data_IF_868297114279
#
_entry.id   IF_868297114279
#
_cell.length_a   1.000
_cell.length_b   1.000
_cell.length_c   1.000
_cell.angle_alpha   90.00
_cell.angle_beta   90.00
_cell.angle_gamma   90.00
#
_symmetry.space_group_name_H-M   'P 1'
#
loop_
_entity.id
_entity.type
_entity.pdbx_description
1 polymer ?
#
# COMPACT_ATOMS: atom_id res chain seq x y z
N UNK A 1 20.77 21.87 -10.85
CA UNK A 1 19.17 22.94 -11.38
C UNK A 1 18.23 21.72 -11.32
N UNK A 2 18.25 20.56 -11.69
CA UNK A 2 17.77 19.03 -11.61
C UNK A 2 17.17 18.89 -10.69
N UNK A 3 17.19 18.55 -9.42
CA UNK A 3 17.25 18.17 -8.10
C UNK A 3 16.31 19.13 -7.55
N UNK A 4 16.35 20.87 -7.43
CA UNK A 4 15.73 21.67 -7.60
C UNK A 4 14.11 21.82 -7.71
N UNK A 5 14.35 21.48 -9.13
CA UNK A 5 13.22 21.47 -10.25
C UNK A 5 12.08 20.18 -9.64
N UNK A 6 12.76 19.15 -9.83
CA UNK A 6 12.05 17.78 -9.01
C UNK A 6 11.51 18.28 -7.52
N UNK A 7 12.51 18.79 -6.33
CA UNK A 7 11.93 19.12 -5.86
C UNK A 7 11.06 20.37 -5.29
N UNK A 8 10.89 21.43 -6.49
CA UNK A 8 9.48 21.93 -7.01
C UNK A 8 8.58 21.51 -7.27
N UNK A 9 8.61 20.71 -8.01
CA UNK A 9 7.40 19.78 -8.65
C UNK A 9 6.66 18.75 -7.55
N UNK A 10 7.21 18.04 -6.85
CA UNK A 10 7.29 17.44 -5.96
C UNK A 10 6.22 17.82 -4.99
N UNK A 11 6.41 19.26 -3.99
CA UNK A 11 5.90 20.01 -3.62
C UNK A 11 4.53 21.03 -4.21
N UNK A 12 5.00 21.08 -5.67
CA UNK A 12 3.26 21.68 -6.48
C UNK A 12 2.33 20.49 -6.35
N UNK A 13 2.91 19.35 -6.34
CA UNK A 13 1.98 18.09 -7.09
C UNK A 13 1.46 17.86 -5.16
N UNK A 14 2.36 17.68 -4.21
CA UNK A 14 1.49 17.40 -3.17
C UNK A 14 0.71 18.66 -2.47
N UNK A 15 0.86 19.78 -3.10
CA UNK A 15 -0.45 20.67 -2.68
C UNK A 15 -1.16 20.57 -3.04
N UNK A 16 -1.27 20.83 -4.51
CA UNK A 16 -2.21 20.60 -5.40
C UNK A 16 -2.85 19.57 -5.37
N UNK A 17 -2.51 18.04 -5.67
CA UNK A 17 -2.76 17.24 -5.39
C UNK A 17 -3.80 16.70 -4.02
N UNK A 18 -2.76 16.83 -2.81
CA UNK A 18 -3.19 16.08 -1.40
C UNK A 18 -4.45 16.80 -1.04
N UNK A 19 -4.72 18.31 -1.06
CA UNK A 19 -5.45 19.23 -0.89
C UNK A 19 -6.60 19.03 -1.85
N UNK A 20 -6.62 18.39 -3.00
CA UNK A 20 -8.04 18.59 -3.98
C UNK A 20 -8.69 17.34 -3.03
N UNK A 21 -8.21 15.96 -3.11
CA UNK A 21 -8.31 14.87 -2.84
C UNK A 21 -8.43 14.76 -1.23
N UNK A 22 -7.53 15.50 -0.18
CA UNK A 22 -8.58 15.61 1.11
C UNK A 22 -9.83 16.06 0.84
N UNK A 23 -9.96 17.43 0.18
CA UNK A 23 -11.10 17.73 0.04
C UNK A 23 -12.36 16.64 -0.56
N UNK A 24 -12.36 15.70 -1.01
CA UNK A 24 -12.77 15.41 -2.15
C UNK A 24 -13.19 14.04 -1.27
N UNK A 25 -12.17 13.15 0.13
CA UNK A 25 -12.65 12.33 0.53
C UNK A 25 -13.46 12.96 2.14
N UNK A 26 -13.32 14.08 2.48
CA UNK A 26 -13.83 14.92 3.25
C UNK A 26 -15.53 14.66 2.91
N UNK A 27 -15.66 15.18 1.39
CA UNK A 27 -16.96 15.65 0.53
C UNK A 27 -17.11 14.17 0.41
N UNK A 28 -17.06 12.56 0.40
CA UNK A 28 -17.59 11.43 0.36
C UNK A 28 -17.84 11.51 2.17
N UNK A 29 -17.20 11.54 3.29
CA UNK A 29 -17.34 11.25 4.54
C UNK A 29 -18.73 12.16 4.51
N UNK A 30 -18.97 13.07 4.27
CA UNK A 30 -19.91 14.02 4.50
C UNK A 30 -21.05 12.94 3.83
N UNK A 31 -21.15 12.91 2.14
CA UNK A 31 -22.15 12.27 2.05
C UNK A 31 -22.65 11.01 2.58
N UNK A 32 -21.40 10.33 3.16
CA UNK A 32 -22.17 9.13 4.00
C UNK A 32 -22.67 9.26 5.52
N UNK A 33 -22.01 10.72 6.15
CA UNK A 33 -22.93 11.22 7.13
C UNK A 33 -24.50 11.23 6.81
N UNK A 34 -24.82 12.33 5.90
CA UNK A 34 -25.97 12.13 4.95
C UNK A 34 -27.10 10.92 4.67
N UNK A 35 -26.07 10.18 4.07
CA UNK A 35 -27.28 8.76 4.00
C UNK A 35 -27.68 7.88 4.50
N UNK A 36 -26.95 8.45 6.22
CA UNK A 36 -27.15 7.39 7.37
C UNK A 36 -26.61 6.07 7.43
N UNK A 37 -27.67 5.67 8.51
CA UNK A 37 -27.23 4.44 8.67
C UNK A 37 -27.57 3.12 8.00
N UNK A 38 -28.44 2.90 7.01
CA UNK A 38 -29.11 1.96 6.30
C UNK A 38 -28.38 1.95 5.28
N UNK A 39 -28.02 0.74 5.31
CA UNK A 39 -27.12 -0.29 4.26
C UNK A 39 -28.05 -0.68 2.90
N UNK A 40 -28.10 0.85 2.27
CA UNK A 40 -28.47 1.39 0.92
C UNK A 40 -27.49 1.14 0.09
N UNK A 41 -27.88 0.88 -1.20
CA UNK A 41 -27.07 0.29 -1.99
C UNK A 41 -26.36 1.72 -2.80
N UNK A 42 -26.63 2.80 -2.05
CA UNK A 42 -25.63 4.13 -2.15
C UNK A 42 -24.84 4.08 -1.46
N UNK A 43 -24.74 3.72 0.02
CA UNK A 43 -24.16 3.93 0.95
C UNK A 43 -23.13 3.14 1.10
N UNK A 44 -23.02 1.96 0.26
CA UNK A 44 -22.09 0.67 -0.13
C UNK A 44 -21.03 1.60 -1.40
N UNK A 45 -21.44 2.22 -2.05
CA UNK A 45 -20.91 3.01 -3.60
C UNK A 45 -20.15 4.01 -2.63
N UNK A 46 -20.41 5.04 -1.63
CA UNK A 46 -19.98 5.82 -1.11
C UNK A 46 -18.77 5.33 -0.21
N UNK A 47 -19.07 4.29 0.50
CA UNK A 47 -18.02 4.01 1.47
C UNK A 47 -16.86 2.90 0.65
N UNK A 48 -17.38 2.85 -0.75
CA UNK A 48 -16.27 1.90 -1.84
C UNK A 48 -15.65 3.35 -2.17
N UNK A 49 -16.14 4.54 -2.26
CA UNK A 49 -15.39 5.73 -2.91
C UNK A 49 -14.66 6.32 -1.95
N UNK A 50 -14.92 6.56 -0.68
CA UNK A 50 -14.10 6.78 0.65
C UNK A 50 -13.35 6.01 0.72
N UNK A 51 -12.88 4.93 0.50
CA UNK A 51 -11.62 3.64 0.42
C UNK A 51 -10.97 3.91 -0.70
N UNK A 52 -10.94 4.18 -2.07
CA UNK A 52 -10.42 4.55 -3.01
C UNK A 52 -9.76 6.05 -3.20
N UNK A 53 -10.59 7.00 -2.63
CA UNK A 53 -10.12 8.24 -2.52
C UNK A 53 -8.85 7.97 -1.03
N UNK A 54 -9.13 7.40 0.05
CA UNK A 54 -8.09 7.35 0.81
C UNK A 54 -6.62 6.88 0.39
N UNK A 55 -6.66 5.56 -0.58
CA UNK A 55 -6.00 4.91 -1.39
C UNK A 55 -5.00 5.76 -1.84
N UNK A 56 -6.10 6.76 -2.91
CA UNK A 56 -5.50 7.50 -3.94
C UNK A 56 -5.05 8.98 -3.33
N UNK A 57 -4.91 9.41 -2.30
CA UNK A 57 -4.18 10.09 -1.17
C UNK A 57 -2.70 9.30 -0.86
N UNK A 58 -3.06 8.65 -0.10
CA UNK A 58 -1.80 7.53 0.04
C UNK A 58 -0.10 7.26 -1.01
N UNK A 59 -1.09 6.75 -1.93
CA UNK A 59 -0.08 6.51 -3.32
C UNK A 59 0.16 7.83 -3.76
N UNK A 60 -0.67 8.88 -4.14
CA UNK A 60 0.14 10.05 -4.40
C UNK A 60 1.20 10.38 -3.42
N UNK A 61 1.31 10.95 -2.22
CA UNK A 61 1.70 11.02 -1.24
C UNK A 61 3.42 9.97 -0.95
N UNK A 62 3.22 8.67 -1.19
CA UNK A 62 4.46 7.69 -1.91
C UNK A 62 5.32 8.48 -3.15
N UNK A 63 4.73 8.31 -4.14
CA UNK A 63 5.20 8.74 -5.19
C UNK A 63 5.51 10.05 -5.20
N UNK A 64 4.95 11.01 -4.42
CA UNK A 64 5.64 12.25 -4.17
C UNK A 64 7.10 12.27 -3.42
N UNK A 65 6.45 11.68 -2.26
CA UNK A 65 7.84 11.03 -1.26
C UNK A 65 9.31 10.39 -2.02
N UNK A 66 9.12 9.95 -2.99
CA UNK A 66 10.27 9.39 -4.22
C UNK A 66 10.73 10.23 -4.82
N UNK A 67 10.35 11.45 -5.21
CA UNK A 67 10.47 12.56 -6.19
C UNK A 67 11.46 13.82 -5.16
N UNK A 68 11.72 13.49 -3.88
CA UNK A 68 12.58 14.59 -2.83
C UNK A 68 13.70 13.21 -2.29
N UNK A 69 15.12 13.45 -3.05
CA UNK A 69 16.05 12.48 -2.63
C UNK A 69 16.67 13.63 -1.35
N UNK A 70 16.48 14.50 -0.93
CA UNK A 70 16.97 15.31 0.30
C UNK A 70 15.84 15.45 1.64
N UNK A 71 14.54 14.41 1.59
CA UNK A 71 13.87 14.67 2.57
C UNK A 71 14.58 13.90 4.14
N UNK A 72 14.62 14.44 5.01
CA UNK A 72 15.09 14.19 6.15
C UNK A 72 14.22 12.67 6.59
N UNK A 73 13.32 12.73 6.29
CA UNK A 73 11.91 11.63 6.67
C UNK A 73 11.81 10.53 5.36
N UNK A 74 13.32 10.03 4.66
CA UNK A 74 12.84 8.74 3.87
C UNK A 74 12.34 7.81 5.35
N UNK A 75 11.20 7.49 5.22
CA UNK A 75 10.58 6.51 5.84
C UNK A 75 11.02 5.34 5.37
N UNK A 76 12.00 4.39 6.13
CA UNK A 76 12.57 3.60 5.95
C UNK A 76 11.97 2.46 5.68
N UNK A 77 12.11 1.83 4.89
CA UNK A 77 10.98 0.31 3.92
C UNK A 77 9.90 0.03 4.88
N UNK A 78 11.23 -0.73 6.00
CA UNK A 78 10.83 -1.13 6.86
C UNK A 78 9.36 -0.16 8.25
N UNK A 79 10.00 0.84 8.43
CA UNK A 79 9.14 1.42 8.81
C UNK A 79 7.41 2.24 8.20
N UNK A 80 7.73 1.97 7.32
CA UNK A 80 6.33 2.14 6.25
C UNK A 80 5.63 1.15 5.51
N UNK A 81 6.15 -0.24 6.18
CA UNK A 81 5.42 -1.71 6.41
C UNK A 81 5.31 -1.96 7.68
N UNK A 82 5.91 -1.06 8.60
CA UNK A 82 5.59 -1.55 10.04
C UNK A 82 4.19 -0.62 10.25
N UNK A 83 4.32 0.51 9.88
CA UNK A 83 2.80 1.14 10.02
C UNK A 83 1.58 0.80 8.98
N UNK A 84 1.80 0.18 7.58
CA UNK A 84 0.85 -0.82 7.25
C UNK A 84 0.15 -1.63 7.86
N UNK A 85 1.14 -2.59 8.40
CA UNK A 85 0.88 -2.94 9.01
C UNK A 85 -0.17 -3.48 10.43
N UNK A 86 0.35 -2.20 11.02
CA UNK A 86 -0.71 -1.46 12.53
C UNK A 86 -1.77 -1.16 12.50
N UNK A 87 -1.47 -0.81 11.22
CA UNK A 87 -2.86 -0.30 10.68
C UNK A 87 -3.89 -1.20 9.84
N UNK A 88 -3.52 -1.65 9.48
CA UNK A 88 -3.95 -3.17 8.74
C UNK A 88 -4.58 -4.57 10.26
N UNK A 89 -3.68 -4.23 10.90
CA UNK A 89 -4.08 -5.08 12.44
C UNK A 89 -5.63 -4.15 12.94
N UNK A 90 -5.47 -2.98 13.29
CA UNK A 90 -6.28 -2.53 13.97
C UNK A 90 -7.71 -2.02 13.07
N UNK A 91 -7.32 -2.01 11.80
CA UNK A 91 -8.77 -2.12 10.97
C UNK A 91 -9.70 -3.45 10.88
N UNK A 92 -8.77 -3.96 10.08
CA UNK A 92 -9.50 -5.54 10.19
C UNK A 92 -9.41 -6.55 11.00
N UNK A 93 -9.14 -6.25 12.31
CA UNK A 93 -9.18 -7.27 13.48
C UNK A 93 -8.07 -8.34 13.27
N UNK A 94 -6.88 -8.56 12.40
CA UNK A 94 -6.57 -9.82 11.97
C UNK A 94 -4.78 -9.77 12.40
N UNK A 95 -4.14 -10.83 12.85
CA UNK A 95 -2.98 -10.69 13.52
C UNK A 95 -2.30 -10.57 12.39
N UNK A 96 -0.93 -9.68 12.05
CA UNK A 96 -0.11 -9.77 11.45
C UNK A 96 1.15 -9.69 11.89
N UNK A 97 2.27 -10.83 11.66
CA UNK A 97 3.51 -10.88 12.33
C UNK A 97 4.54 -10.44 10.52
N UNK A 98 5.10 -9.40 11.36
CA UNK A 98 6.18 -9.00 10.41
C UNK A 98 7.52 -9.02 10.78
N UNK A 99 8.67 -9.83 9.86
CA UNK A 99 10.06 -10.11 10.04
C UNK A 99 10.91 -9.25 8.91
N UNK A 100 11.96 -8.70 9.43
CA UNK A 100 12.40 -8.43 8.60
C UNK A 100 14.18 -8.27 9.46
N UNK A 101 14.83 -8.98 8.57
CA UNK A 101 16.06 -9.89 9.09
C UNK A 101 16.85 -8.47 9.35
N UNK A 102 17.12 -7.60 8.67
CA UNK A 102 18.33 -6.52 8.72
C UNK A 102 17.46 -5.27 8.81
N UNK A 103 18.10 -4.54 9.54
CA UNK A 103 17.39 -2.73 9.85
C UNK A 103 17.97 -2.10 8.66
N UNK A 104 19.47 -2.31 8.34
CA UNK A 104 20.00 -1.75 7.41
C UNK A 104 19.95 -2.01 5.59
N UNK A 105 18.89 -2.39 5.45
CA UNK A 105 18.42 -3.82 4.30
C UNK A 105 18.08 -1.70 3.03
N UNK A 106 19.72 -1.75 2.51
CA UNK A 106 19.48 -0.56 1.27
C UNK A 106 18.79 -1.55 0.03
N UNK A 107 17.94 -0.82 -0.37
CA UNK A 107 16.80 -0.98 -1.49
C UNK A 107 17.02 0.41 -2.01
N UNK A 108 16.71 0.40 -3.46
CA UNK A 108 16.46 1.13 -4.61
C UNK A 108 15.30 2.04 -4.40
N UNK A 109 14.62 2.90 -4.45
CA UNK A 109 13.72 3.66 -4.83
C UNK A 109 12.34 2.84 -5.29
N UNK A 110 12.37 1.96 -6.29
CA UNK A 110 11.52 1.42 -7.48
C UNK A 110 11.28 0.04 -6.79
N UNK A 111 12.88 -0.84 -5.69
CA UNK A 111 12.73 -2.06 -5.47
C UNK A 111 11.57 -1.70 -3.92
N UNK A 112 11.94 -0.55 -3.14
CA UNK A 112 11.27 -0.29 -2.02
C UNK A 112 9.33 0.25 -2.49
N UNK A 113 9.71 0.87 -3.50
CA UNK A 113 7.92 0.60 -3.66
C UNK A 113 7.29 -0.48 -4.14
N UNK A 114 7.99 -0.56 -4.73
CA UNK A 114 7.50 -2.39 -5.45
C UNK A 114 7.17 -3.27 -4.43
N UNK A 115 8.28 -3.26 -2.95
CA UNK A 115 7.85 -4.36 -1.95
C UNK A 115 6.57 -4.02 -1.31
N UNK A 116 6.48 -2.64 -1.35
CA UNK A 116 5.99 -1.82 -0.10
C UNK A 116 4.08 -2.41 -0.87
N UNK A 117 3.94 -1.84 -2.57
CA UNK A 117 2.99 -2.17 -2.86
C UNK A 117 2.64 -4.03 -2.89
N UNK A 118 3.51 -4.51 -3.85
CA UNK A 118 3.57 -6.05 -2.99
C UNK A 118 2.56 -6.47 -1.88
N UNK A 119 3.33 -6.07 -0.85
CA UNK A 119 2.78 -6.40 0.87
C UNK A 119 1.06 -5.79 0.80
N UNK A 120 1.26 -4.79 0.41
CA UNK A 120 -0.18 -3.83 0.26
C UNK A 120 -1.52 -4.65 0.01
N UNK A 121 -1.11 -5.28 -1.35
CA UNK A 121 -1.81 -6.11 -2.14
C UNK A 121 -2.04 -7.39 -1.48
N UNK A 122 -1.03 -7.94 -1.49
CA UNK A 122 -1.25 -9.66 -0.49
C UNK A 122 -1.90 -9.78 0.77
N UNK A 123 -1.75 -8.16 1.37
CA UNK A 123 -2.77 -8.66 2.96
C UNK A 123 -3.86 -7.77 2.75
N UNK A 124 -4.18 -7.33 2.03
CA UNK A 124 -5.66 -6.91 0.98
C UNK A 124 -6.35 -8.11 0.44
N UNK A 125 -5.56 -9.52 -0.38
CA UNK A 125 -5.73 -10.25 -0.86
C UNK A 125 -6.72 -11.27 0.11
N UNK A 126 -5.34 -11.35 1.36
CA UNK A 126 -5.50 -11.95 2.26
C UNK A 126 -6.97 -11.90 3.45
N UNK A 127 -7.15 -10.89 3.23
CA UNK A 127 -7.99 -10.30 4.68
C UNK A 127 -9.58 -10.50 3.55
N UNK A 128 -9.88 -9.76 2.48
CA UNK A 128 -10.91 -9.85 1.12
C UNK A 128 -11.00 -11.51 1.09
N UNK A 129 -10.35 -11.83 0.56
CA UNK A 129 -10.33 -12.95 -0.51
C UNK A 129 -10.08 -14.16 0.35
N UNK A 130 -8.72 -14.04 1.17
CA UNK A 130 -9.09 -15.46 2.10
C UNK A 130 -9.36 -15.48 3.63
N UNK A 131 -10.06 -14.63 3.52
CA UNK A 131 -10.40 -14.61 5.10
C UNK A 131 -9.92 -14.73 6.49
N UNK A 132 -8.67 -14.82 6.25
CA UNK A 132 -7.85 -15.02 6.80
C UNK A 132 -7.38 -14.25 8.51
N UNK A 133 -7.18 -14.99 9.40
CA UNK A 133 -7.32 -14.32 10.91
C UNK A 133 -6.04 -14.08 11.42
N UNK A 134 -4.69 -15.24 10.69
CA UNK A 134 -3.09 -14.95 10.72
C UNK A 134 -2.76 -14.85 9.32
N UNK A 135 -1.45 -13.42 9.38
CA UNK A 135 -0.79 -13.61 8.33
C UNK A 135 0.45 -13.32 8.66
N UNK A 136 1.52 -13.96 8.13
CA UNK A 136 2.72 -13.71 8.48
C UNK A 136 3.58 -12.65 7.34
N UNK A 137 4.23 -11.65 7.31
CA UNK A 137 4.85 -10.67 6.33
C UNK A 137 6.46 -11.57 6.43
N UNK A 138 7.19 -11.68 5.86
CA UNK A 138 8.86 -11.79 5.82
C UNK A 138 9.74 -10.91 4.51
N UNK A 139 10.40 -9.84 4.93
CA UNK A 139 11.42 -9.14 3.84
C UNK A 139 12.96 -10.24 4.07
N UNK A 140 13.47 -10.57 3.50
CA UNK A 140 15.39 -11.06 3.47
C UNK A 140 15.85 -10.67 2.35
N UNK A 141 16.52 -10.19 2.34
CA UNK A 141 18.01 -10.11 1.38
C UNK A 141 19.20 -10.75 1.68
N UNK A 142 19.30 -11.95 0.90
CA UNK A 142 20.69 -12.90 0.52
C UNK A 142 21.23 -12.84 -1.05
N UNK A 143 22.37 -12.58 -0.75
CA UNK A 143 23.55 -12.16 -2.15
C UNK A 143 22.86 -11.68 -3.19
N UNK A 144 22.45 -10.25 -2.82
CA UNK A 144 22.10 -9.27 -3.99
C UNK A 144 20.21 -9.77 -4.73
N UNK A 145 19.57 -10.65 -4.09
CA UNK A 145 18.45 -10.92 -4.36
C UNK A 145 17.34 -11.07 -3.15
N UNK A 146 16.24 -9.78 -3.10
CA UNK A 146 15.12 -9.93 -2.37
C UNK A 146 14.25 -11.21 -2.27
N UNK A 147 14.10 -11.92 -1.13
CA UNK A 147 12.98 -12.52 -0.80
C UNK A 147 11.95 -12.06 -0.13
N UNK A 148 11.05 -11.95 -0.37
CA UNK A 148 9.62 -11.77 -0.23
C UNK A 148 8.80 -12.88 0.12
N UNK A 149 8.15 -13.00 1.12
CA UNK A 149 6.83 -14.23 1.33
C UNK A 149 6.14 -13.48 2.60
N UNK A 150 4.89 -14.14 1.57
CA UNK A 150 3.55 -13.53 2.27
C UNK A 150 2.75 -14.76 2.74
N UNK A 151 2.31 -15.27 3.92
CA UNK A 151 1.76 -16.90 4.37
C UNK A 151 0.51 -15.86 5.42
N UNK A 152 -0.98 -16.24 4.82
CA UNK A 152 -2.25 -16.35 5.43
C UNK A 152 -2.93 -17.59 5.83
N UNK A 153 -3.53 -17.47 6.52
CA UNK A 153 -4.40 -19.20 7.13
C UNK A 153 -5.80 -19.26 6.54
N UNK A 154 -5.78 -18.02 5.40
CA UNK A 154 -6.90 -17.97 4.82
C UNK A 154 -7.61 -19.44 3.92
N UNK A 155 -8.92 -19.05 3.51
CA UNK A 155 -9.11 -20.02 2.82
C UNK A 155 -8.73 -20.53 1.38
N UNK A 156 -7.54 -19.77 1.09
CA UNK A 156 -7.29 -20.32 -0.06
C UNK A 156 -7.60 -20.38 -1.41
N UNK A 157 -7.39 -20.44 -2.43
CA UNK A 157 -8.44 -21.16 -3.99
C UNK A 157 -7.77 -21.76 -4.29
N UNK A 158 -8.86 -23.31 -5.06
CA UNK A 158 -8.09 -23.92 -5.76
C UNK A 158 -7.92 -23.64 -7.31
N UNK A 159 -8.20 -22.48 -7.78
CA UNK A 159 -7.68 -21.81 -9.19
C UNK A 159 -7.30 -20.11 -8.89
N UNK A 160 -5.95 -20.59 -9.40
CA UNK A 160 -5.46 -18.68 -9.23
C UNK A 160 -6.02 -18.11 -10.47
N UNK A 161 -7.14 -17.67 -10.06
CA UNK A 161 -7.42 -16.55 -11.85
C UNK A 161 -6.70 -15.38 -11.48
N UNK A 162 -5.89 -15.25 -12.05
CA UNK A 162 -4.77 -13.75 -11.95
C UNK A 162 -6.17 -12.56 -12.50
N UNK A 163 -6.76 -12.05 -11.32
CA UNK A 163 -7.40 -10.94 -11.10
C UNK A 163 -6.47 -9.68 -10.99
N UNK A 164 -6.79 -8.86 -11.15
CA UNK A 164 -5.89 -7.69 -11.34
C UNK A 164 -4.90 -7.47 -10.10
N UNK A 165 -4.91 -7.87 -8.89
CA UNK A 165 -4.00 -7.34 -8.01
C UNK A 165 -2.72 -8.56 -8.19
N UNK A 166 -3.18 -9.68 -8.31
CA UNK A 166 -2.20 -11.06 -8.98
C UNK A 166 -1.81 -10.59 -9.62
N UNK A 167 -1.81 -10.08 -11.17
CA UNK A 167 -1.64 -9.41 -12.21
C UNK A 167 -0.27 -8.60 -12.03
N UNK A 168 -0.63 -7.54 -11.15
CA UNK A 168 0.17 -6.45 -10.60
C UNK A 168 1.63 -7.07 -9.86
N UNK A 169 0.91 -7.55 -9.02
CA UNK A 169 2.10 -7.81 -8.25
C UNK A 169 3.16 -8.70 -9.43
N UNK A 170 2.99 -9.49 -10.54
CA UNK A 170 4.14 -10.39 -11.46
C UNK A 170 4.23 -9.00 -12.01
N UNK A 171 3.51 -8.07 -13.29
CA UNK A 171 4.12 -6.93 -13.28
C UNK A 171 5.04 -6.35 -12.46
N UNK A 172 5.14 -6.20 -11.32
CA UNK A 172 6.14 -5.72 -10.20
C UNK A 172 7.27 -6.46 -10.08
N UNK A 173 6.93 -7.69 -10.06
CA UNK A 173 7.88 -8.50 -9.73
C UNK A 173 8.75 -8.89 -11.10
N UNK A 174 8.14 -8.54 -12.25
CA UNK A 174 9.31 -8.77 -13.54
C UNK A 174 9.56 -7.67 -13.78
N UNK A 175 9.37 -6.32 -13.67
CA UNK A 175 9.94 -5.12 -13.20
C UNK A 175 11.66 -5.04 -12.91
N UNK A 176 11.32 -5.55 -11.75
CA UNK A 176 12.14 -5.68 -11.06
C UNK A 176 13.51 -7.67 -11.36
N UNK A 177 13.15 -7.98 -12.60
CA UNK A 177 13.39 -9.23 -12.69
C UNK A 177 13.29 -10.64 -12.52
N UNK A 178 12.17 -10.36 -11.22
CA UNK A 178 12.13 -11.27 -10.07
C UNK A 178 11.52 -12.11 -10.58
N UNK A 179 11.13 -13.06 -9.84
CA UNK A 179 9.90 -14.63 -10.13
C UNK A 179 8.97 -14.51 -8.84
N UNK A 180 7.68 -14.77 -9.28
CA UNK A 180 6.25 -15.37 -8.31
C UNK A 180 6.15 -16.30 -8.07
#
# INVERSE_FOLDING_TARGET
AEIRERNRIAREIHDTLGHTLTGLAAGIDACIALAGDERTPLRNQLDLLSKVSRNSIKDIRMSVSSLRPDAPDRLNLKSAIEELVENTRRVAGVNIIFDCEDSNLKFDEDEEMAIYRIIQESLTNAIRHGNAGNIEVAVKKNFGSIGLMIHDDGIGCEKIEAGFGLRHIRERVNMLKGQV
#
